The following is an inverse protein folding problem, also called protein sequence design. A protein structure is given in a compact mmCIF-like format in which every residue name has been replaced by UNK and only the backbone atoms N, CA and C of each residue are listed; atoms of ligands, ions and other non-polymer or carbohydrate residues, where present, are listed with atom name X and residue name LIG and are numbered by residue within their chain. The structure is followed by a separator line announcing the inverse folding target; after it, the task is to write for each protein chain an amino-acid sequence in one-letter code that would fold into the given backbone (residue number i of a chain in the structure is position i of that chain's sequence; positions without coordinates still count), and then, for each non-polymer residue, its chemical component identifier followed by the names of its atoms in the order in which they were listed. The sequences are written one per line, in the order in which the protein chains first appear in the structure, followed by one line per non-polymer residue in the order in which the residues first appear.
data_IF_091439976192
#
_entry.id   IF_091439976192
#
_cell.length_a   1.000
_cell.length_b   1.000
_cell.length_c   1.000
_cell.angle_alpha   90.00
_cell.angle_beta   90.00
_cell.angle_gamma   90.00
#
_symmetry.space_group_name_H-M   'P 1'
#
loop_
_entity.id
_entity.type
_entity.pdbx_description
1 polymer ?
#
# COMPACT_ATOMS: atom_id res chain seq x y z
N UNK A 1 -33.53 -2.83 -26.34
CA UNK A 1 -32.03 -2.62 -26.34
C UNK A 1 -31.84 -0.99 -25.84
N UNK A 2 -32.23 0.02 -26.82
CA UNK A 2 -32.22 1.43 -26.20
C UNK A 2 -32.12 1.68 -24.43
N UNK A 3 -33.35 1.18 -24.37
CA UNK A 3 -34.04 2.09 -23.03
C UNK A 3 -33.17 0.72 -22.09
N UNK A 4 -32.20 -0.19 -22.07
CA UNK A 4 -31.07 -0.49 -21.12
C UNK A 4 -30.08 0.29 -21.16
N UNK A 5 -29.27 0.44 -22.38
CA UNK A 5 -28.49 1.26 -22.33
C UNK A 5 -28.57 2.30 -21.63
N UNK A 6 -29.82 3.21 -21.84
CA UNK A 6 -29.89 4.82 -21.14
C UNK A 6 -29.98 4.20 -19.89
N UNK A 7 -30.59 3.21 -19.22
CA UNK A 7 -30.88 3.16 -17.45
C UNK A 7 -29.29 2.88 -17.03
N UNK A 8 -28.43 1.95 -18.10
CA UNK A 8 -26.96 1.82 -17.70
C UNK A 8 -26.68 3.04 -17.74
N UNK A 9 -26.29 3.62 -18.59
CA UNK A 9 -25.66 5.17 -18.57
C UNK A 9 -26.05 5.77 -17.32
N UNK A 10 -27.52 5.51 -17.10
CA UNK A 10 -27.98 6.62 -15.81
C UNK A 10 -27.02 6.11 -14.46
N UNK A 11 -27.09 4.71 -14.34
CA UNK A 11 -26.39 4.33 -13.21
C UNK A 11 -24.74 4.34 -13.01
N UNK A 12 -24.62 4.13 -14.34
CA UNK A 12 -22.92 4.28 -14.83
C UNK A 12 -22.53 5.82 -13.84
N UNK A 13 -23.26 7.40 -14.35
CA UNK A 13 -23.36 7.92 -14.23
C UNK A 13 -23.69 8.72 -12.34
N UNK A 14 -24.37 7.84 -12.25
CA UNK A 14 -24.51 8.14 -10.72
C UNK A 14 -23.92 6.94 -9.57
N UNK A 15 -23.00 6.13 -9.55
CA UNK A 15 -22.41 5.47 -9.60
C UNK A 15 -20.42 6.45 -9.72
N UNK A 16 -20.49 7.07 -10.89
CA UNK A 16 -19.29 7.87 -10.69
C UNK A 16 -19.45 8.89 -9.80
N UNK A 17 -20.68 9.83 -10.16
CA UNK A 17 -21.09 10.55 -9.04
C UNK A 17 -20.62 10.58 -7.23
N UNK A 18 -21.08 9.75 -7.09
CA UNK A 18 -21.19 8.63 -5.70
C UNK A 18 -19.57 8.26 -5.51
N UNK A 19 -18.40 8.14 -6.39
CA UNK A 19 -17.38 7.18 -6.02
C UNK A 19 -15.97 8.33 -6.16
N UNK A 20 -16.71 9.61 -7.14
CA UNK A 20 -15.36 10.85 -6.92
C UNK A 20 -15.18 11.62 -5.66
N UNK A 21 -15.94 11.40 -4.72
CA UNK A 21 -15.34 12.06 -3.59
C UNK A 21 -14.99 11.48 -2.60
N UNK A 22 -14.88 9.52 -2.89
CA UNK A 22 -14.29 9.20 -2.13
C UNK A 22 -12.52 9.09 -2.85
N UNK A 23 -12.71 8.41 -4.00
CA UNK A 23 -11.19 9.20 -4.98
C UNK A 23 -10.70 10.36 -4.58
N UNK A 24 -11.46 11.05 -4.70
CA UNK A 24 -10.39 12.12 -4.52
C UNK A 24 -9.88 12.35 -3.33
N UNK A 25 -10.50 12.04 -2.15
CA UNK A 25 -9.79 11.56 -0.38
C UNK A 25 -8.51 10.75 -0.92
N UNK A 26 -9.07 9.67 -1.35
CA UNK A 26 -7.88 8.42 -1.89
C UNK A 26 -6.65 9.02 -2.65
N UNK A 27 -6.97 9.85 -3.64
CA UNK A 27 -5.55 10.15 -4.33
C UNK A 27 -4.69 10.98 -3.59
N UNK A 28 -5.52 11.99 -3.36
CA UNK A 28 -4.93 12.92 -2.17
C UNK A 28 -4.06 12.26 -1.05
N UNK A 29 -4.18 11.15 -0.37
CA UNK A 29 -3.39 10.23 0.53
C UNK A 29 -2.45 9.09 -0.25
N UNK A 30 -3.16 9.12 -1.01
CA UNK A 30 -1.85 8.35 -2.21
C UNK A 30 -0.99 8.81 -2.77
N UNK A 31 -0.90 10.43 -2.90
CA UNK A 31 0.21 11.24 -3.39
C UNK A 31 0.80 11.88 -2.42
N UNK A 32 0.92 11.84 -1.27
CA UNK A 32 1.76 11.68 -0.36
C UNK A 32 2.16 10.42 0.09
N UNK A 33 1.39 9.87 0.30
CA UNK A 33 2.08 8.54 0.93
C UNK A 33 2.41 7.02 0.31
N UNK A 34 2.08 7.28 -1.03
CA UNK A 34 2.49 6.11 -1.93
C UNK A 34 3.51 6.50 -2.65
N UNK A 35 4.19 8.02 -2.92
CA UNK A 35 4.82 8.43 -4.09
C UNK A 35 6.01 7.77 -3.65
N UNK A 36 6.98 7.10 -4.95
CA UNK A 36 8.03 7.01 -4.62
C UNK A 36 8.89 7.64 -3.90
N UNK A 37 10.31 7.77 -2.57
CA UNK A 37 10.18 8.58 -2.19
C UNK A 37 11.58 8.94 -2.76
N UNK A 38 11.96 10.31 -2.37
CA UNK A 38 13.43 11.44 -3.11
C UNK A 38 14.71 10.30 -3.10
N UNK A 39 15.50 10.76 -3.84
CA UNK A 39 16.95 10.29 -3.35
C UNK A 39 17.50 10.92 -2.43
N UNK A 40 17.33 12.60 -1.81
CA UNK A 40 17.07 13.18 -1.01
C UNK A 40 16.82 12.25 0.84
N UNK A 41 15.91 11.04 0.87
CA UNK A 41 15.45 10.59 1.98
C UNK A 41 15.94 9.46 1.91
N UNK A 42 17.16 9.07 0.62
CA UNK A 42 17.94 7.80 0.99
C UNK A 42 19.16 7.70 2.38
N UNK A 43 19.94 8.92 2.32
CA UNK A 43 20.45 8.83 3.91
C UNK A 43 19.50 8.40 5.28
N UNK A 44 18.09 9.28 5.28
CA UNK A 44 17.55 8.86 6.50
C UNK A 44 17.32 7.49 6.45
N UNK A 45 16.78 7.21 5.49
CA UNK A 45 16.27 5.58 5.24
C UNK A 45 17.33 4.83 5.93
N UNK A 46 19.07 4.87 5.12
CA UNK A 46 19.67 3.86 5.72
C UNK A 46 20.19 3.90 7.36
N UNK A 47 19.98 5.33 7.68
CA UNK A 47 20.16 5.76 9.04
C UNK A 47 19.40 4.72 10.29
N UNK A 48 17.74 4.58 9.60
CA UNK A 48 16.70 4.35 10.13
C UNK A 48 17.18 2.19 10.04
N UNK A 49 17.69 2.31 9.33
CA UNK A 49 18.53 0.81 8.83
C UNK A 49 19.03 0.04 10.15
N UNK A 50 20.27 1.19 10.06
CA UNK A 50 21.32 0.97 11.09
C UNK A 50 20.42 1.16 12.61
N UNK A 51 19.74 2.13 13.00
CA UNK A 51 18.99 1.61 14.13
C UNK A 51 18.82 0.65 14.77
N UNK A 52 17.56 0.10 13.62
CA UNK A 52 16.70 -1.27 13.68
C UNK A 52 18.09 -2.39 13.50
N UNK A 53 19.18 -2.23 13.14
CA UNK A 53 20.31 -3.62 12.85
C UNK A 53 20.94 -3.13 14.81
N UNK A 54 21.13 -1.99 14.97
CA UNK A 54 21.76 -1.79 16.38
C UNK A 54 20.76 -2.38 17.56
N UNK A 55 19.75 -2.14 17.93
CA UNK A 55 18.58 -2.44 18.54
C UNK A 55 18.07 -3.87 18.43
N UNK A 56 18.38 -4.68 17.45
CA UNK A 56 18.95 -5.85 17.49
C UNK A 56 19.56 -6.76 18.45
N UNK A 57 21.00 -6.16 17.74
CA UNK A 57 22.34 -6.25 18.08
C UNK A 57 22.03 -5.99 20.31
N UNK A 58 21.60 -5.24 20.43
CA UNK A 58 21.20 -4.36 21.98
C UNK A 58 20.65 -5.43 22.80
N UNK A 59 19.55 -6.25 22.09
CA UNK A 59 18.83 -7.11 22.84
C UNK A 59 17.52 -6.19 22.95
N UNK A 60 17.28 -4.61 22.07
CA UNK A 60 16.60 -3.56 22.60
C UNK A 60 15.09 -3.93 22.58
N UNK A 61 14.67 -5.08 21.38
CA UNK A 61 13.49 -5.34 21.00
C UNK A 61 12.70 -6.32 22.35
N UNK A 62 13.52 -6.62 23.24
CA UNK A 62 13.02 -7.21 24.64
C UNK A 62 12.49 -5.86 25.01
N UNK A 63 12.55 -5.03 25.05
CA UNK A 63 11.86 -3.59 26.17
C UNK A 63 10.34 -3.92 25.26
N UNK A 64 9.95 -4.08 24.02
CA UNK A 64 9.01 -3.66 23.36
C UNK A 64 7.92 -4.00 23.58
N UNK A 65 6.34 -3.31 24.26
CA UNK A 65 5.26 -3.63 24.76
C UNK A 65 4.58 -4.49 23.82
N UNK A 66 3.92 -5.40 23.93
CA UNK A 66 3.15 -6.38 22.80
C UNK A 66 2.38 -5.18 22.05
N UNK A 67 1.70 -3.91 22.03
CA UNK A 67 1.14 -3.21 21.16
C UNK A 67 2.53 -2.61 20.34
N UNK A 68 3.26 -1.99 20.60
CA UNK A 68 4.54 -1.92 19.59
C UNK A 68 4.84 -3.09 18.83
N UNK A 69 5.31 -4.49 19.31
CA UNK A 69 5.79 -5.54 18.46
C UNK A 69 4.40 -6.08 17.63
N UNK A 70 3.24 -5.63 18.07
CA UNK A 70 2.08 -5.68 16.82
C UNK A 70 2.22 -5.13 15.59
N UNK A 71 1.83 -3.86 15.78
CA UNK A 71 2.24 -2.84 14.82
C UNK A 71 3.30 -2.77 13.98
N UNK A 72 4.30 -3.00 14.25
CA UNK A 72 5.59 -3.31 13.69
C UNK A 72 5.89 -4.45 12.66
N UNK A 73 4.87 -5.45 13.58
CA UNK A 73 4.38 -6.71 12.35
C UNK A 73 3.56 -6.66 11.79
N UNK A 74 2.74 -6.05 11.79
CA UNK A 74 1.59 -5.98 10.60
C UNK A 74 1.84 -4.81 9.45
N UNK A 75 3.19 -3.96 9.88
CA UNK A 75 3.62 -2.90 8.84
C UNK A 75 4.91 -3.95 8.10
N UNK A 76 5.25 -4.51 8.83
CA UNK A 76 6.48 -5.47 8.02
C UNK A 76 5.60 -6.49 7.07
N UNK A 77 4.49 -7.37 7.61
CA UNK A 77 3.42 -8.07 6.73
C UNK A 77 3.09 -7.17 5.67
N UNK A 78 2.68 -5.48 5.77
CA UNK A 78 1.90 -5.17 4.80
C UNK A 78 3.06 -4.74 3.66
N UNK A 79 4.62 -4.82 3.68
CA UNK A 79 5.77 -4.27 3.08
C UNK A 79 5.97 -5.88 2.51
N UNK A 80 5.62 -7.08 2.85
CA UNK A 80 5.59 -8.17 2.11
C UNK A 80 4.72 -8.24 0.98
N UNK A 81 3.58 -7.80 1.30
CA UNK A 81 1.98 -7.95 0.60
C UNK A 81 2.25 -6.64 -0.77
N UNK A 82 2.93 -5.49 -0.45
CA UNK A 82 3.73 -5.20 -1.46
C UNK A 82 4.53 -5.97 -2.55
N UNK A 83 5.32 -6.71 -2.17
CA UNK A 83 6.20 -7.64 -3.29
C UNK A 83 5.69 -8.51 -3.83
N UNK A 84 4.36 -9.43 -3.48
CA UNK A 84 3.65 -10.15 -4.11
C UNK A 84 2.85 -8.85 -5.37
N UNK A 85 2.23 -7.88 -4.84
CA UNK A 85 1.38 -7.33 -6.05
C UNK A 85 2.55 -6.81 -7.11
N UNK A 86 3.73 -6.72 -6.64
CA UNK A 86 4.46 -6.62 -7.85
C UNK A 86 5.03 -8.13 -8.35
N UNK A 87 4.90 -9.19 -7.48
CA UNK A 87 4.68 -10.30 -8.47
C UNK A 87 3.33 -10.48 -9.61
N UNK A 88 2.54 -10.37 -9.27
CA UNK A 88 1.39 -10.63 -9.63
C UNK A 88 1.53 -9.12 -11.49
N UNK A 89 1.90 -7.95 -10.88
CA UNK A 89 2.47 -7.06 -11.91
C UNK A 89 3.10 -7.71 -12.94
N UNK A 90 4.42 -8.60 -12.34
CA UNK A 90 5.10 -9.15 -13.26
C UNK A 90 4.58 -10.46 -14.23
N UNK A 91 3.74 -10.71 -13.06
CA UNK A 91 3.44 -12.12 -14.27
C UNK A 91 1.94 -11.76 -15.18
N UNK A 92 1.85 -10.88 -14.81
CA UNK A 92 0.67 -10.12 -15.46
C UNK A 92 -0.97 -10.74 -15.18
N UNK A 93 -0.89 -11.37 -14.26
CA UNK A 93 -1.82 -12.20 -13.98
C UNK A 93 -2.43 -12.72 -12.57
N UNK A 94 -3.60 -12.55 -12.00
CA UNK A 94 -3.66 -12.26 -10.80
C UNK A 94 -3.61 -13.99 -10.42
N UNK A 95 -3.81 -15.12 -10.54
CA UNK A 95 -4.14 -16.36 -9.69
C UNK A 95 -2.74 -17.26 -10.33
N UNK A 96 -1.57 -17.36 -10.08
CA UNK A 96 -0.61 -18.12 -10.25
C UNK A 96 -0.23 -17.64 -12.20
N UNK A 97 0.60 -18.48 -12.23
CA UNK A 97 1.19 -18.14 -13.98
C UNK A 97 0.48 -18.79 -14.65
N UNK A 98 0.23 -17.71 -16.09
CA UNK A 98 -0.20 -18.50 -17.08
C UNK A 98 0.93 -19.19 -17.51
N UNK A 99 1.07 -20.47 -18.12
CA UNK A 99 1.56 -21.70 -18.46
C UNK A 99 1.43 -22.38 -19.63
#
# INVERSE_FOLDING_TARGET
MASLATKGSGLVNRLLTQARPQLDVFLKYAKVELTPPTPADIPAIRQGLGNIIKGAKTGAYKNLTVREAWLNTLVTAEVIFWFYIGECIGKRHIVGYNV
#
